data_IF_848880362608
#
_entry.id   IF_848880362608
#
_cell.length_a   1.000
_cell.length_b   1.000
_cell.length_c   1.000
_cell.angle_alpha   90.00
_cell.angle_beta   90.00
_cell.angle_gamma   90.00
#
_symmetry.space_group_name_H-M   'P 1'
#
loop_
_entity.id
_entity.type
_entity.pdbx_description
1 polymer ?
#
# COMPACT_ATOMS: atom_id res chain seq x y z
N UNK A 1 -11.88 -53.94 20.39
CA UNK A 1 -12.51 -52.66 19.08
C UNK A 1 -12.01 -51.34 19.33
N UNK A 2 -11.18 -51.14 18.79
CA UNK A 2 -10.07 -49.75 18.95
C UNK A 2 -11.21 -48.63 18.59
N UNK A 3 -11.29 -47.95 19.44
CA UNK A 3 -11.74 -46.02 19.21
C UNK A 3 -10.66 -45.61 18.67
N UNK A 4 -11.02 -45.29 17.33
CA UNK A 4 -10.47 -43.86 16.72
C UNK A 4 -10.61 -43.06 16.84
N UNK A 5 -9.70 -42.20 17.72
CA UNK A 5 -9.76 -41.05 18.07
C UNK A 5 -9.50 -40.12 16.80
N UNK A 6 -10.42 -39.13 16.59
CA UNK A 6 -10.82 -38.38 15.25
C UNK A 6 -10.50 -37.20 15.66
N UNK A 7 -10.00 -37.04 16.43
CA UNK A 7 -9.61 -35.17 17.31
C UNK A 7 -8.24 -34.74 16.61
N UNK A 8 -7.48 -35.03 15.60
CA UNK A 8 -6.39 -34.53 15.52
C UNK A 8 -5.89 -33.25 14.19
N UNK A 9 -6.95 -33.32 13.78
CA UNK A 9 -6.93 -32.91 11.96
C UNK A 9 -7.80 -31.26 11.98
N UNK A 10 -8.04 -30.40 13.29
CA UNK A 10 -8.53 -29.34 13.70
C UNK A 10 -7.30 -28.26 14.08
N UNK A 11 -6.09 -28.64 14.28
CA UNK A 11 -5.44 -27.73 15.00
C UNK A 11 -4.29 -27.11 14.23
N UNK A 12 -3.97 -27.66 13.26
CA UNK A 12 -3.24 -26.66 11.99
C UNK A 12 -3.38 -25.92 11.06
N UNK A 13 -4.59 -25.50 11.07
CA UNK A 13 -5.03 -24.41 10.27
C UNK A 13 -5.18 -22.47 11.14
N UNK A 14 -4.58 -22.67 12.13
CA UNK A 14 -4.54 -21.09 12.89
C UNK A 14 -3.37 -20.31 13.26
N UNK A 15 -2.07 -21.16 12.28
CA UNK A 15 -0.91 -20.31 12.38
C UNK A 15 -0.17 -19.52 10.99
N UNK A 16 -1.88 -18.83 10.22
CA UNK A 16 -1.75 -18.14 9.03
C UNK A 16 -1.91 -16.69 9.69
N UNK A 17 -2.57 -16.40 11.07
CA UNK A 17 -3.00 -15.37 10.81
C UNK A 17 -1.97 -14.52 12.32
N UNK A 18 -1.22 -13.65 11.67
CA UNK A 18 -0.95 -12.06 12.74
C UNK A 18 0.07 -11.47 12.23
N UNK A 19 1.04 -11.71 11.70
CA UNK A 19 2.53 -11.07 11.07
C UNK A 19 2.33 -9.76 10.44
N UNK A 20 0.74 -9.58 9.69
CA UNK A 20 0.58 -8.21 8.47
C UNK A 20 0.31 -6.71 9.54
N UNK A 21 0.19 -6.66 11.23
CA UNK A 21 -0.46 -6.29 11.70
C UNK A 21 0.46 -5.31 12.57
N UNK A 22 1.66 -6.00 12.43
CA UNK A 22 2.53 -5.16 13.00
C UNK A 22 3.18 -4.08 12.36
N UNK A 23 3.73 -4.56 10.67
CA UNK A 23 4.13 -4.32 10.08
C UNK A 23 3.36 -3.09 9.31
N UNK A 24 2.13 -3.19 9.59
CA UNK A 24 1.32 -1.56 8.79
C UNK A 24 1.62 -0.31 10.29
N UNK A 25 1.43 -1.03 11.31
CA UNK A 25 1.70 -0.10 12.42
C UNK A 25 2.47 0.79 12.37
N UNK A 26 3.89 0.51 11.37
CA UNK A 26 5.00 0.98 11.56
C UNK A 26 4.97 1.81 10.53
N UNK A 27 3.90 2.04 9.36
CA UNK A 27 4.00 2.82 8.51
C UNK A 27 2.23 3.45 8.52
N UNK A 28 2.04 3.75 9.94
CA UNK A 28 0.88 4.18 9.82
C UNK A 28 1.46 5.61 10.13
N UNK A 29 0.56 6.71 9.87
CA UNK A 29 0.71 7.97 9.70
C UNK A 29 1.88 8.43 9.35
N UNK A 30 3.04 8.05 8.46
CA UNK A 30 3.90 8.82 8.08
C UNK A 30 3.63 8.27 6.57
N UNK A 31 3.88 10.20 5.89
CA UNK A 31 3.53 10.40 4.78
C UNK A 31 4.82 9.94 3.88
N UNK A 32 4.89 9.27 3.12
CA UNK A 32 5.81 8.86 2.16
C UNK A 32 5.65 9.40 0.29
N UNK A 33 6.32 10.70 0.12
CA UNK A 33 6.55 11.30 -1.17
C UNK A 33 7.64 11.23 -2.07
N UNK A 34 6.52 11.06 -3.21
CA UNK A 34 6.99 10.77 -4.21
C UNK A 34 7.26 12.09 -4.99
N UNK A 35 7.66 12.10 -6.52
CA UNK A 35 7.79 13.20 -7.17
C UNK A 35 6.80 13.67 -7.89
N UNK A 36 6.59 14.95 -7.95
CA UNK A 36 5.65 15.66 -8.28
C UNK A 36 4.24 15.72 -7.64
N UNK A 37 4.61 15.68 -6.14
CA UNK A 37 3.22 15.79 -5.37
C UNK A 37 2.57 14.20 -5.07
N UNK A 38 3.56 13.30 -5.76
CA UNK A 38 2.90 11.81 -5.07
C UNK A 38 2.97 11.50 -3.94
N UNK A 39 1.93 10.69 -3.53
CA UNK A 39 1.62 10.86 -1.97
C UNK A 39 1.30 8.62 -2.22
N UNK A 40 2.00 8.21 -0.88
CA UNK A 40 1.28 6.94 -0.11
C UNK A 40 1.13 7.55 1.03
N UNK A 41 0.52 6.91 1.91
CA UNK A 41 0.08 7.17 3.13
C UNK A 41 -1.30 5.96 3.85
N UNK A 42 -0.65 5.72 5.04
CA UNK A 42 -1.29 4.68 5.57
C UNK A 42 -2.19 5.45 6.68
N UNK A 43 -3.22 6.52 6.36
CA UNK A 43 -3.68 6.93 7.44
C UNK A 43 -4.26 6.08 8.67
N UNK A 44 -4.19 6.26 9.75
CA UNK A 44 -4.68 5.40 11.25
C UNK A 44 -5.26 6.76 12.30
N UNK A 45 -6.49 6.93 11.91
CA UNK A 45 -7.16 7.57 13.07
C UNK A 45 -7.34 6.78 14.23
N UNK A 46 -7.66 7.46 15.58
CA UNK A 46 -7.84 6.68 16.52
C UNK A 46 -9.01 6.17 16.69
N UNK A 47 -9.62 4.32 17.00
CA UNK A 47 -10.60 3.80 17.05
C UNK A 47 -11.62 3.26 15.61
N UNK A 48 -10.80 3.55 14.33
CA UNK A 48 -11.33 3.85 12.74
C UNK A 48 -10.15 2.51 12.34
N UNK A 49 -10.29 2.03 11.45
CA UNK A 49 -9.90 1.36 10.57
C UNK A 49 -8.37 1.81 9.89
N UNK A 50 -7.74 1.35 9.03
CA UNK A 50 -6.34 2.27 8.24
C UNK A 50 -6.95 2.78 7.54
N UNK A 51 -6.32 3.66 6.79
CA UNK A 51 -7.02 3.56 4.94
C UNK A 51 -5.87 3.95 4.34
N UNK A 52 -5.72 3.49 3.26
CA UNK A 52 -4.31 3.74 2.06
C UNK A 52 -5.07 5.18 1.51
N UNK A 53 -4.49 6.13 1.78
CA UNK A 53 -4.05 7.10 0.73
C UNK A 53 -2.86 7.36 -0.21
N UNK A 54 -3.53 7.41 -1.62
CA UNK A 54 -2.54 6.81 -3.07
C UNK A 54 -2.82 8.09 -3.96
N UNK A 55 -1.60 8.85 -3.90
CA UNK A 55 -1.74 9.76 -5.49
C UNK A 55 -0.08 9.44 -6.03
N UNK A 56 -0.15 8.96 -7.31
CA UNK A 56 1.08 9.26 -7.97
C UNK A 56 1.35 10.72 -8.39
N UNK A 57 2.35 10.90 -9.26
CA UNK A 57 3.07 11.72 -9.43
C UNK A 57 2.19 12.37 -10.82
N UNK A 58 2.09 13.65 -10.62
CA UNK A 58 1.12 14.75 -11.58
C UNK A 58 1.99 14.44 -12.69
N UNK A 59 1.16 14.50 -13.97
CA UNK A 59 1.94 14.60 -15.28
C UNK A 59 1.31 16.01 -15.83
N UNK A 60 0.88 16.76 -14.91
CA UNK A 60 -0.29 17.85 -15.71
C UNK A 60 1.13 18.82 -15.51
N UNK A 61 1.40 19.66 -16.87
CA UNK A 61 2.22 20.69 -17.11
C UNK A 61 1.33 21.39 -17.12
N UNK A 62 1.55 23.41 -17.19
CA UNK A 62 0.36 24.39 -17.25
C UNK A 62 0.19 24.59 -18.68
N UNK A 63 1.16 23.51 -19.92
CA UNK A 63 0.98 23.77 -21.13
C UNK A 63 0.23 22.16 -21.58
N UNK A 64 -0.24 21.39 -20.81
CA UNK A 64 -1.31 20.28 -21.40
C UNK A 64 -1.89 20.37 -22.47
N UNK A 65 -1.81 19.82 -23.52
CA UNK A 65 -3.18 19.86 -24.46
C UNK A 65 -4.19 19.21 -23.62
N UNK A 66 -6.13 19.29 -24.58
CA UNK A 66 -7.02 18.20 -24.53
C UNK A 66 -6.68 16.63 -25.20
N UNK A 67 -6.00 16.70 -26.03
CA UNK A 67 -4.96 15.99 -26.39
C UNK A 67 -4.48 14.69 -25.76
N UNK A 68 -3.54 15.26 -24.74
CA UNK A 68 -2.79 14.88 -24.23
C UNK A 68 -3.41 13.65 -23.03
N UNK A 69 -5.07 14.72 -22.86
CA UNK A 69 -5.39 13.96 -21.85
C UNK A 69 -6.33 12.76 -21.92
N UNK A 70 -6.74 12.55 -23.33
CA UNK A 70 -7.23 11.17 -23.53
C UNK A 70 -5.80 9.87 -23.51
N UNK A 71 -5.08 10.61 -24.43
CA UNK A 71 -3.67 9.52 -23.90
C UNK A 71 -3.36 8.72 -23.24
N UNK A 72 -3.56 9.58 -21.93
CA UNK A 72 -2.83 9.44 -20.62
C UNK A 72 -3.71 9.47 -19.79
N UNK A 73 -5.02 9.30 -19.94
CA UNK A 73 -5.98 9.31 -19.06
C UNK A 73 -5.75 8.23 -17.77
N UNK A 74 -5.11 7.18 -17.88
CA UNK A 74 -4.94 6.59 -16.47
C UNK A 74 -4.23 6.98 -15.63
N UNK A 75 -3.15 7.71 -16.77
CA UNK A 75 -1.73 8.18 -15.66
C UNK A 75 -2.55 9.61 -14.40
N UNK A 76 -3.70 10.26 -15.18
CA UNK A 76 -4.45 11.67 -14.98
C UNK A 76 -5.31 10.80 -13.97
N UNK A 77 -6.24 9.74 -13.90
CA UNK A 77 -6.84 9.18 -13.10
C UNK A 77 -5.57 8.81 -11.83
N UNK A 78 -5.00 8.12 -11.78
CA UNK A 78 -4.31 7.90 -11.20
C UNK A 78 -3.30 8.75 -10.11
N UNK A 79 -2.90 9.92 -10.81
CA UNK A 79 -2.24 10.97 -10.47
C UNK A 79 -3.55 11.41 -9.49
N UNK A 80 -4.83 11.32 -9.05
CA UNK A 80 -6.16 12.33 -8.35
C UNK A 80 -5.76 11.21 -7.37
N UNK A 81 -5.80 12.15 -6.15
CA UNK A 81 -5.76 11.46 -4.58
C UNK A 81 -7.45 10.15 -4.26
N UNK A 82 -6.73 9.47 -3.98
CA UNK A 82 -7.82 8.45 -3.92
C UNK A 82 -7.91 8.06 -2.18
N UNK A 83 -8.54 7.18 -1.89
CA UNK A 83 -8.33 6.36 -0.29
C UNK A 83 -8.79 4.75 -0.83
N UNK A 84 -8.64 4.33 -0.53
CA UNK A 84 -8.47 2.79 -0.19
C UNK A 84 -8.66 2.14 1.37
N UNK A 85 -9.62 0.77 1.30
CA UNK A 85 -9.93 0.58 2.84
C UNK A 85 -9.23 -0.80 3.07
N UNK A 86 -9.41 -1.28 4.00
CA UNK A 86 -8.62 -2.73 3.84
C UNK A 86 -7.76 -2.60 3.92
N UNK A 87 -6.77 -1.97 4.63
CA UNK A 87 -5.45 -2.00 3.73
C UNK A 87 -4.09 -3.53 4.57
N UNK A 88 -3.48 -3.79 4.14
CA UNK A 88 -3.16 -5.20 4.95
C UNK A 88 -1.21 -4.83 3.60
N UNK A 89 -0.23 -5.60 4.55
CA UNK A 89 0.91 -6.22 4.21
C UNK A 89 0.57 -7.44 3.82
N UNK A 90 0.47 -8.16 2.57
CA UNK A 90 0.46 -9.02 1.48
C UNK A 90 2.33 -9.81 1.35
N UNK A 91 2.86 -11.14 1.87
CA UNK A 91 4.21 -11.35 1.32
C UNK A 91 3.91 -12.39 0.03
N UNK A 92 4.32 -11.75 -1.25
CA UNK A 92 4.36 -12.78 -2.60
C UNK A 92 5.89 -12.84 -2.98
N UNK A 93 6.66 -14.06 -3.37
CA UNK A 93 7.74 -13.75 -4.39
C UNK A 93 8.99 -13.19 -3.65
N UNK A 94 8.76 -13.20 -2.49
CA UNK A 94 9.62 -12.84 -0.92
C UNK A 94 9.71 -10.80 -0.92
N UNK A 95 8.64 -10.44 -1.32
CA UNK A 95 8.58 -9.06 -1.92
C UNK A 95 7.60 -8.53 -0.26
N UNK A 96 7.11 -7.32 -0.09
CA UNK A 96 6.24 -7.05 0.81
C UNK A 96 4.98 -6.08 -0.10
N UNK A 97 4.14 -6.76 -0.81
CA UNK A 97 2.81 -5.69 -1.10
C UNK A 97 2.01 -5.17 0.17
N UNK A 98 1.85 -3.81 -0.58
CA UNK A 98 0.76 -3.04 0.01
C UNK A 98 -0.51 -2.98 -0.80
N UNK A 99 -1.42 -3.84 0.19
CA UNK A 99 -3.19 -4.10 -0.58
C UNK A 99 -3.79 -3.25 0.07
N UNK A 100 -4.86 -3.00 -0.95
CA UNK A 100 -6.11 -2.52 -0.11
C UNK A 100 -7.44 -3.12 -1.06
N UNK A 101 -8.42 -2.47 -0.72
CA UNK A 101 -9.46 -3.13 -1.27
C UNK A 101 -9.95 -2.13 -2.65
N UNK A 102 -10.05 -3.03 -3.45
CA UNK A 102 -10.24 -2.06 -5.09
C UNK A 102 -8.63 -1.23 -5.67
N UNK A 103 -7.78 -1.42 -4.74
CA UNK A 103 -6.83 -1.14 -5.03
C UNK A 103 -6.06 -1.57 -6.35
N UNK A 104 -5.55 -1.64 -7.35
CA UNK A 104 -5.35 -2.01 -8.53
C UNK A 104 -3.68 -2.18 -8.64
N UNK A 105 -2.78 -1.03 -7.87
CA UNK A 105 -1.39 -0.62 -7.82
C UNK A 105 -0.42 -1.66 -7.25
N UNK A 106 0.79 -1.66 -8.18
CA UNK A 106 1.59 -2.42 -7.08
C UNK A 106 2.31 -2.26 -6.27
N UNK A 107 2.06 -1.39 -4.91
CA UNK A 107 2.98 -0.72 -4.42
C UNK A 107 3.80 -1.82 -3.26
N UNK A 108 5.75 -1.96 -3.63
CA UNK A 108 5.94 -3.04 -2.96
C UNK A 108 6.73 -2.09 -1.07
N UNK A 109 6.98 -2.49 -0.70
CA UNK A 109 7.58 -1.36 0.95
C UNK A 109 8.80 -2.69 0.88
N UNK A 110 10.02 -1.65 0.22
CA UNK A 110 11.83 -1.80 -0.08
C UNK A 110 11.92 -2.07 1.21
N UNK A 111 11.93 -0.77 2.12
CA UNK A 111 12.73 -0.95 3.57
C UNK A 111 11.60 -0.48 4.31
N UNK A 112 11.75 0.67 6.03
CA UNK A 112 10.71 1.46 6.41
C UNK A 112 10.57 2.52 5.85
N UNK A 113 11.47 3.09 5.04
CA UNK A 113 11.54 4.41 4.56
C UNK A 113 11.33 4.65 3.14
N UNK A 114 11.35 3.54 2.43
CA UNK A 114 11.02 3.38 0.86
C UNK A 114 9.84 2.47 0.40
N UNK A 115 9.08 3.00 -0.47
CA UNK A 115 7.82 2.57 -1.12
C UNK A 115 8.19 2.96 -2.89
N UNK A 116 7.73 1.59 -3.37
CA UNK A 116 7.87 1.47 -4.79
C UNK A 116 6.75 0.98 -5.51
N UNK A 117 6.02 1.82 -6.41
CA UNK A 117 5.26 1.55 -7.40
C UNK A 117 5.96 0.61 -8.87
N UNK A 118 5.81 -0.74 -8.44
CA UNK A 118 6.43 -1.50 -9.61
C UNK A 118 6.06 -1.08 -10.91
N UNK A 119 4.78 -0.80 -11.48
CA UNK A 119 3.97 0.15 -12.38
C UNK A 119 4.47 1.08 -13.37
N UNK A 120 5.23 1.82 -12.66
CA UNK A 120 5.55 3.21 -12.88
C UNK A 120 6.87 3.33 -12.58
N UNK A 121 7.64 2.21 -12.00
CA UNK A 121 8.65 2.34 -11.21
C UNK A 121 9.06 3.48 -10.12
N UNK A 122 8.50 3.97 -10.06
CA UNK A 122 7.82 5.23 -9.00
C UNK A 122 8.54 5.33 -7.18
N UNK A 123 9.03 5.89 -7.22
CA UNK A 123 9.76 5.78 -5.50
C UNK A 123 9.02 7.07 -4.59
N UNK A 124 8.29 6.48 -3.86
CA UNK A 124 8.22 7.30 -2.75
C UNK A 124 8.86 6.93 -1.48
N UNK A 125 9.62 8.46 -0.46
CA UNK A 125 10.11 7.99 0.62
C UNK A 125 9.44 8.84 1.70
N UNK A 126 9.76 8.34 2.85
CA UNK A 126 9.08 9.11 4.16
C UNK A 126 10.76 9.55 4.68
N UNK A 127 10.77 10.73 4.81
CA UNK A 127 11.86 11.61 5.39
C UNK A 127 11.22 11.93 6.86
N UNK A 128 11.87 11.49 7.81
CA UNK A 128 11.71 12.12 9.52
C UNK A 128 12.33 13.44 9.69
N UNK A 129 11.22 14.52 9.43
CA UNK A 129 12.20 15.77 9.86
C UNK A 129 12.51 16.18 10.84
N UNK A 130 12.62 15.60 12.36
CA UNK A 130 12.42 15.47 13.45
C UNK A 130 13.57 14.85 14.12
N UNK A 131 14.00 14.02 12.74
CA UNK A 131 15.69 13.10 13.35
C UNK A 131 16.56 14.52 12.72
N UNK A 132 17.51 14.91 13.69
CA UNK A 132 18.62 15.32 13.96
C UNK A 132 19.27 14.14 13.41
#
# INVERSE_FOLDING_TARGET
>A
MKKKSLFTFAICSLLLCSCSSKEIKQLENKPFNGRDGGLVLIEKEKFKSAKLIFKAPSMISPNSSLKDRDEKKEKYEKAQKREYKDVKIEKKDNKKFITAKDFKYKLVLIDENTIEDLDDKEIYRFVNLHKK
#
